data_IF_106412148768
#
_entry.id   IF_106412148768
#
_cell.length_a   1.000
_cell.length_b   1.000
_cell.length_c   1.000
_cell.angle_alpha   90.00
_cell.angle_beta   90.00
_cell.angle_gamma   90.00
#
_symmetry.space_group_name_H-M   'P 1'
#
loop_
_entity.id
_entity.type
_entity.pdbx_description
1 polymer ?
#
# COMPACT_ATOMS: atom_id res chain seq x y z
N UNK A 1 6.35 -33.40 -12.71
CA UNK A 1 5.60 -32.34 -12.78
C UNK A 1 4.51 -32.41 -12.06
N UNK A 2 4.31 -31.50 -11.10
CA UNK A 2 2.63 -31.36 -10.35
C UNK A 2 2.64 -30.96 -10.54
N UNK A 3 1.12 -31.27 -11.37
CA UNK A 3 0.31 -30.09 -11.54
C UNK A 3 -0.43 -29.62 -10.49
N UNK A 4 -0.05 -28.04 -10.73
CA UNK A 4 -1.13 -26.57 -9.91
C UNK A 4 -2.75 -26.91 -9.69
N UNK A 5 -3.21 -27.34 -8.46
CA UNK A 5 -4.63 -26.96 -8.53
C UNK A 5 -5.43 -25.61 -8.83
N UNK A 6 -6.52 -26.12 -8.74
CA UNK A 6 -7.36 -24.49 -9.67
C UNK A 6 -7.17 -23.20 -8.65
N UNK A 7 -7.12 -23.72 -7.29
CA UNK A 7 -7.07 -22.89 -6.79
C UNK A 7 -5.66 -22.48 -6.46
N UNK A 8 -4.32 -22.62 -6.46
CA UNK A 8 -3.19 -22.32 -6.70
C UNK A 8 -3.21 -21.51 -8.23
N UNK A 9 -3.77 -22.31 -9.43
CA UNK A 9 -4.20 -21.08 -10.56
C UNK A 9 -4.55 -19.71 -10.39
N UNK A 10 -5.46 -20.10 -9.74
CA UNK A 10 -5.85 -18.71 -9.77
C UNK A 10 -5.23 -17.60 -8.58
N UNK A 11 -4.62 -18.04 -7.67
CA UNK A 11 -3.42 -17.56 -6.94
C UNK A 11 -2.33 -17.19 -7.93
N UNK A 12 -1.80 -18.05 -8.09
CA UNK A 12 -1.11 -18.03 -9.73
C UNK A 12 -1.35 -16.42 -10.37
N UNK A 13 -2.37 -16.22 -10.96
CA UNK A 13 -2.84 -15.33 -11.50
C UNK A 13 -3.18 -13.88 -11.12
N UNK A 14 -3.52 -13.70 -9.51
CA UNK A 14 -3.58 -12.74 -8.99
C UNK A 14 -1.71 -12.70 -8.46
N UNK A 15 -1.00 -12.96 -8.23
CA UNK A 15 0.43 -12.64 -8.03
C UNK A 15 0.96 -12.10 -9.61
N UNK A 16 0.74 -12.49 -10.19
CA UNK A 16 1.27 -12.08 -11.49
C UNK A 16 0.60 -10.93 -12.13
N UNK A 17 -0.47 -10.28 -11.64
CA UNK A 17 -1.54 -8.98 -12.00
C UNK A 17 -0.83 -8.24 -10.72
N UNK A 18 -0.48 -8.54 -9.39
CA UNK A 18 0.50 -8.10 -8.41
C UNK A 18 1.64 -7.31 -8.83
N UNK A 19 2.60 -8.24 -9.65
CA UNK A 19 3.89 -7.83 -10.01
C UNK A 19 3.56 -7.22 -11.27
N UNK A 20 2.64 -7.01 -12.16
CA UNK A 20 2.65 -6.22 -13.34
C UNK A 20 1.84 -4.71 -12.50
N UNK A 21 1.24 -4.55 -11.97
CA UNK A 21 0.75 -3.54 -10.63
C UNK A 21 2.10 -3.37 -10.33
N UNK A 22 3.03 -3.67 -9.69
CA UNK A 22 3.90 -3.24 -9.06
C UNK A 22 5.35 -2.88 -9.99
N UNK A 23 5.18 -3.74 -10.94
CA UNK A 23 6.59 -3.12 -12.44
C UNK A 23 5.76 -1.95 -13.01
N UNK A 24 4.78 -1.58 -13.05
CA UNK A 24 4.01 -0.26 -13.93
C UNK A 24 4.75 0.60 -12.86
N UNK A 25 4.28 0.78 -11.40
CA UNK A 25 4.40 1.56 -10.28
C UNK A 25 6.19 2.22 -10.44
N UNK A 26 6.72 1.14 -10.12
CA UNK A 26 7.93 1.16 -10.32
C UNK A 26 8.56 2.25 -11.54
N UNK A 27 8.15 2.06 -12.58
CA UNK A 27 8.52 2.52 -14.05
C UNK A 27 8.33 4.24 -13.75
N UNK A 28 6.78 4.19 -13.39
CA UNK A 28 5.87 5.24 -13.65
C UNK A 28 6.20 6.32 -12.23
N UNK A 29 6.62 5.73 -11.04
CA UNK A 29 6.66 6.96 -9.97
C UNK A 29 7.94 7.55 -10.34
N UNK A 30 7.53 9.20 -9.33
CA UNK A 30 8.82 9.53 -9.31
C UNK A 30 8.86 10.60 -8.02
N UNK A 31 9.36 10.59 -7.13
CA UNK A 31 9.65 11.08 -6.16
C UNK A 31 9.10 12.68 -6.20
N UNK A 32 7.97 13.15 -5.54
CA UNK A 32 7.94 14.28 -5.89
C UNK A 32 8.86 15.34 -5.14
N UNK A 33 9.20 16.52 -5.67
CA UNK A 33 10.22 17.52 -4.83
C UNK A 33 9.51 18.27 -3.58
N UNK A 34 8.61 19.09 -3.53
CA UNK A 34 8.24 19.45 -2.46
C UNK A 34 7.95 18.68 -1.06
N UNK A 35 7.32 16.91 -1.58
CA UNK A 35 7.37 16.02 -0.36
C UNK A 35 8.53 15.95 -0.61
N UNK A 36 9.76 15.43 -1.18
CA UNK A 36 10.89 15.25 -0.15
C UNK A 36 11.83 16.44 0.43
N UNK A 37 11.32 17.61 0.21
CA UNK A 37 11.80 18.84 0.91
C UNK A 37 11.34 18.51 2.25
N UNK A 38 9.53 18.43 2.54
CA UNK A 38 9.17 18.17 3.85
C UNK A 38 9.46 17.37 4.39
N UNK A 39 9.67 16.18 3.82
CA UNK A 39 10.28 15.14 4.53
C UNK A 39 12.24 15.35 5.15
N UNK A 40 12.83 15.85 4.64
CA UNK A 40 13.77 16.50 4.85
C UNK A 40 13.70 17.70 6.36
N UNK A 41 12.83 18.50 6.39
CA UNK A 41 12.42 19.54 6.98
C UNK A 41 12.01 19.05 8.07
N UNK A 42 11.37 17.86 8.33
CA UNK A 42 10.96 17.41 9.09
C UNK A 42 11.68 16.67 10.10
N UNK A 43 13.23 16.53 9.76
CA UNK A 43 14.40 15.78 10.17
C UNK A 43 14.12 14.07 10.36
N UNK A 44 13.07 13.63 9.68
CA UNK A 44 13.26 12.24 10.39
C UNK A 44 14.04 11.17 9.90
N UNK A 45 15.00 10.64 11.46
CA UNK A 45 15.33 9.41 11.50
C UNK A 45 15.27 8.45 11.52
N UNK A 46 13.91 7.85 11.27
CA UNK A 46 12.61 7.04 11.63
C UNK A 46 13.13 5.67 10.42
N UNK A 47 12.30 4.70 10.46
CA UNK A 47 12.37 3.83 9.52
C UNK A 47 10.86 3.49 9.19
N UNK A 48 10.73 2.53 8.24
CA UNK A 48 9.55 1.85 7.76
C UNK A 48 9.41 1.12 7.27
N UNK A 49 8.47 0.14 7.96
CA UNK A 49 7.87 -1.30 7.90
C UNK A 49 6.71 -1.17 7.16
N UNK A 50 6.37 -2.21 6.19
CA UNK A 50 5.98 -2.38 5.17
C UNK A 50 5.16 -4.08 5.64
N UNK A 51 4.01 -4.38 5.92
CA UNK A 51 3.49 -5.91 5.87
C UNK A 51 2.48 -5.47 4.88
N UNK A 52 2.58 -6.53 3.93
CA UNK A 52 1.98 -6.63 2.34
C UNK A 52 2.35 -7.92 1.63
N UNK A 53 1.20 -8.47 0.77
CA UNK A 53 1.52 -9.44 0.03
C UNK A 53 1.52 -8.86 -1.48
N UNK A 54 2.08 -9.87 -2.39
CA UNK A 54 2.13 -9.81 -3.54
C UNK A 54 1.29 -9.74 -4.68
N UNK A 55 -0.10 -10.14 -4.28
CA UNK A 55 -1.46 -10.66 -4.85
C UNK A 55 -2.42 -9.63 -4.24
N UNK A 56 -1.73 -8.44 -3.41
CA UNK A 56 -2.87 -7.21 -3.25
C UNK A 56 -3.22 -6.10 -4.04
N UNK A 57 -4.09 -6.35 -4.85
CA UNK A 57 -4.70 -5.03 -5.37
C UNK A 57 -3.74 -3.63 -5.28
N UNK A 58 -3.99 -3.57 -4.02
CA UNK A 58 -3.92 -1.50 -3.50
C UNK A 58 -2.25 -1.73 -3.21
N UNK A 59 -1.55 -3.08 -2.26
CA UNK A 59 -0.39 -3.26 -2.45
C UNK A 59 1.07 -2.86 -3.74
N UNK A 60 0.24 -3.79 -4.68
CA UNK A 60 0.98 -3.57 -6.19
C UNK A 60 0.73 -2.18 -6.48
N UNK A 61 0.20 -1.03 -6.02
CA UNK A 61 0.15 0.28 -6.24
C UNK A 61 0.60 1.31 -5.39
N UNK A 62 0.63 0.79 -4.31
CA UNK A 62 1.08 2.00 -2.92
C UNK A 62 2.56 2.00 -2.56
N UNK A 63 2.93 0.11 -2.61
CA UNK A 63 4.28 -0.39 -1.78
C UNK A 63 5.13 0.13 -2.51
N UNK A 64 5.15 0.05 -4.19
CA UNK A 64 6.56 0.42 -4.72
C UNK A 64 6.84 1.96 -4.62
N UNK A 65 5.72 3.18 -4.73
CA UNK A 65 6.13 4.53 -4.36
C UNK A 65 6.39 4.48 -2.71
N UNK A 66 5.83 4.13 -2.05
CA UNK A 66 6.51 4.30 -0.62
C UNK A 66 8.01 3.76 -0.53
N UNK A 67 8.15 2.00 -1.32
CA UNK A 67 9.61 2.15 -0.91
C UNK A 67 10.27 2.65 -1.83
N UNK A 68 10.39 3.43 -3.10
CA UNK A 68 10.94 4.48 -3.71
C UNK A 68 11.54 5.53 -2.88
N UNK A 69 9.82 6.63 -2.77
CA UNK A 69 10.25 7.49 -1.81
C UNK A 69 11.42 7.77 -0.74
N UNK A 70 10.97 6.63 -0.10
CA UNK A 70 11.97 6.03 0.61
C UNK A 70 13.51 5.72 0.93
N UNK A 71 13.62 5.57 -0.19
CA UNK A 71 14.83 4.59 -0.84
C UNK A 71 15.81 5.75 -0.76
N UNK A 72 16.73 5.28 0.01
CA UNK A 72 18.46 5.76 0.03
C UNK A 72 17.64 7.34 0.67
N UNK A 73 16.81 7.26 1.65
CA UNK A 73 16.36 8.36 2.65
C UNK A 73 16.17 7.80 4.20
N UNK A 74 15.43 6.62 4.16
CA UNK A 74 15.65 6.05 5.44
C UNK A 74 15.07 4.50 4.85
N UNK A 75 15.23 3.52 6.24
CA UNK A 75 15.54 2.40 6.27
C UNK A 75 14.34 1.83 5.77
N UNK A 76 14.04 1.04 4.89
CA UNK A 76 12.53 0.57 3.97
C UNK A 76 12.55 -0.90 4.48
N UNK A 77 11.65 -1.52 5.61
CA UNK A 77 11.40 -3.06 5.11
C UNK A 77 10.16 -3.17 5.13
N UNK A 78 10.24 -4.77 4.06
CA UNK A 78 9.32 -5.41 3.61
C UNK A 78 8.76 -7.02 4.59
N UNK A 79 7.69 -7.43 4.79
CA UNK A 79 7.54 -8.64 5.79
C UNK A 79 5.65 -8.60 4.81
N UNK A 80 5.91 -10.00 4.54
CA UNK A 80 4.98 -10.74 4.70
C UNK A 80 3.57 -11.03 5.66
N UNK A 81 2.33 -10.21 5.27
CA UNK A 81 1.30 -10.56 6.03
C UNK A 81 0.91 -12.38 6.77
N UNK A 82 1.12 -12.47 5.82
CA UNK A 82 0.32 -14.06 5.75
C UNK A 82 1.66 -14.64 6.61
N UNK A 83 2.78 -14.23 6.77
CA UNK A 83 3.84 -15.13 7.53
C UNK A 83 3.99 -14.26 8.96
N UNK A 84 3.20 -13.18 9.43
CA UNK A 84 3.44 -12.46 9.87
C UNK A 84 2.43 -12.27 11.22
N UNK A 85 0.99 -13.43 11.71
CA UNK A 85 0.00 -13.03 11.76
C UNK A 85 -0.03 -12.03 13.04
N UNK A 86 0.58 -12.47 13.96
CA UNK A 86 0.74 -12.01 15.36
C UNK A 86 1.36 -10.07 15.36
N UNK A 87 2.04 -9.87 14.04
CA UNK A 87 2.65 -8.61 13.77
C UNK A 87 1.31 -7.37 12.86
N UNK A 88 0.79 -8.54 11.99
CA UNK A 88 -0.70 -7.87 11.43
C UNK A 88 -1.80 -7.78 12.61
N UNK A 89 -2.01 -8.40 13.45
CA UNK A 89 -3.05 -8.58 14.17
C UNK A 89 -3.00 -7.42 15.04
N UNK A 90 -1.51 -6.58 15.35
CA UNK A 90 -1.72 -5.13 15.82
C UNK A 90 -1.94 -3.92 15.43
N UNK A 91 -2.35 -3.59 13.65
CA UNK A 91 -2.40 -3.11 12.90
C UNK A 91 -4.18 -3.56 12.48
N UNK A 92 -4.84 -3.67 13.05
CA UNK A 92 -6.34 -4.34 11.97
C UNK A 92 -7.12 -2.77 12.06
N UNK A 93 -7.51 -2.38 10.51
CA UNK A 93 -8.38 -1.85 9.95
C UNK A 93 -9.75 -2.68 9.99
N UNK A 94 -10.71 -1.82 10.40
CA UNK A 94 -12.03 -2.27 11.03
C UNK A 94 -12.33 -3.87 11.42
N UNK A 95 -11.18 -4.11 12.44
CA UNK A 95 -11.32 -5.74 12.49
C UNK A 95 -10.76 -6.60 12.13
N UNK A 96 -9.77 -5.88 10.58
CA UNK A 96 -9.31 -7.40 9.67
C UNK A 96 -8.32 -6.94 9.48
N UNK A 97 -7.24 -7.94 8.77
CA UNK A 97 -5.99 -7.51 8.86
C UNK A 97 -5.91 -7.41 7.03
N UNK A 98 -6.08 -5.98 6.79
CA UNK A 98 -6.23 -5.03 5.81
C UNK A 98 -5.06 -4.77 5.66
N UNK A 99 -4.03 -5.13 3.88
CA UNK A 99 -3.10 -4.78 3.60
C UNK A 99 -2.87 -3.73 2.15
N UNK A 100 -1.86 -3.14 2.52
CA UNK A 100 -0.78 -2.67 2.97
C UNK A 100 -0.53 -1.98 3.90
N UNK A 101 -0.05 -2.39 4.91
CA UNK A 101 0.26 -1.67 6.31
C UNK A 101 1.68 -0.67 5.93
N UNK A 102 1.66 0.36 6.49
CA UNK A 102 3.12 1.04 6.59
C UNK A 102 3.26 1.78 8.20
N UNK A 103 4.18 0.42 8.66
CA UNK A 103 4.47 1.23 10.02
C UNK A 103 5.41 2.32 10.09
N UNK A 104 5.42 3.32 10.40
CA UNK A 104 6.33 4.45 11.00
C UNK A 104 7.30 4.25 12.43
N UNK A 105 8.30 3.99 12.43
CA UNK A 105 8.90 3.42 13.45
C UNK A 105 10.04 4.72 13.91
N UNK A 106 10.71 5.10 15.17
CA UNK A 106 11.61 5.74 15.33
C UNK A 106 12.83 5.16 14.86
N UNK A 107 14.01 5.33 15.68
CA UNK A 107 15.35 4.83 15.27
C UNK A 107 15.30 3.24 16.09
N UNK A 108 14.63 3.19 17.06
CA UNK A 108 14.91 1.96 18.08
C UNK A 108 13.85 1.61 17.75
N UNK A 109 13.41 1.00 16.59
CA UNK A 109 12.39 0.51 16.28
C UNK A 109 10.51 0.87 17.50
N UNK A 110 10.61 1.74 17.92
CA UNK A 110 9.39 1.95 18.58
C UNK A 110 8.29 2.62 17.30
N UNK A 111 7.18 2.22 17.46
CA UNK A 111 5.79 2.62 16.56
C UNK A 111 5.65 4.15 16.87
N UNK A 112 5.80 5.30 15.69
CA UNK A 112 5.41 6.49 15.88
C UNK A 112 3.45 6.55 15.72
N UNK A 113 3.45 5.78 14.31
CA UNK A 113 2.19 5.95 13.57
C UNK A 113 2.08 4.61 12.87
N UNK A 114 1.00 4.64 12.07
CA UNK A 114 0.74 3.70 10.94
C UNK A 114 -0.17 4.45 10.22
N UNK A 115 -0.41 3.64 8.55
CA UNK A 115 -0.61 4.64 7.73
C UNK A 115 -1.32 2.99 7.06
N UNK A 116 -2.56 3.12 6.14
CA UNK A 116 -3.55 2.00 5.23
C UNK A 116 -4.54 1.30 5.59
N UNK A 117 -5.38 0.55 4.94
CA UNK A 117 -4.89 0.25 3.49
C UNK A 117 -4.56 0.68 2.44
N UNK A 118 -5.13 1.91 2.23
CA UNK A 118 -5.59 2.98 1.49
C UNK A 118 -5.52 4.18 1.57
N UNK A 119 -5.17 4.97 0.34
CA UNK A 119 -5.21 6.19 0.74
C UNK A 119 -6.70 6.74 1.30
N UNK A 120 -6.89 7.63 1.75
CA UNK A 120 -8.14 8.55 2.22
C UNK A 120 -9.72 8.91 1.28
N UNK A 121 -9.24 8.97 -0.26
CA UNK A 121 -9.86 8.90 -1.30
C UNK A 121 -10.34 7.29 -1.67
N UNK A 122 -9.18 6.56 -1.69
CA UNK A 122 -9.71 5.07 -2.25
C UNK A 122 -10.43 4.70 -1.29
N UNK A 123 -10.29 5.20 0.03
CA UNK A 123 -11.05 4.57 1.32
C UNK A 123 -12.99 4.89 1.07
N UNK A 124 -12.71 6.80 0.59
CA UNK A 124 -14.55 6.88 -0.07
C UNK A 124 -14.49 6.06 -0.86
N UNK A 125 -14.02 5.88 -2.08
CA UNK A 125 -14.39 5.48 -2.52
C UNK A 125 -15.49 4.35 -2.31
N UNK A 126 -14.76 3.67 -1.78
CA UNK A 126 -14.98 2.15 -0.89
C UNK A 126 -16.23 2.32 -0.13
N UNK A 127 -16.48 3.29 0.81
CA UNK A 127 -17.69 3.64 1.11
C UNK A 127 -19.34 4.04 0.67
N UNK A 128 -18.21 4.31 -0.85
CA UNK A 128 -19.74 4.45 -1.63
C UNK A 128 -19.95 3.52 -2.11
N UNK A 129 -19.18 3.05 -2.36
CA UNK A 129 -19.65 1.34 -2.84
C UNK A 129 -20.53 0.32 -2.08
N UNK A 130 -19.94 0.57 -0.94
CA UNK A 130 -20.70 -0.24 0.39
C UNK A 130 -21.87 0.64 0.74
N UNK A 131 -22.33 2.19 0.43
CA UNK A 131 -23.70 2.58 0.64
C UNK A 131 -24.50 2.22 -0.55
N UNK A 132 -24.14 2.39 -1.50
CA UNK A 132 -24.68 1.83 -2.66
C UNK A 132 -24.41 0.95 -3.95
N UNK A 133 -24.47 -0.73 -3.33
CA UNK A 133 -23.95 -1.47 -4.91
C UNK A 133 -24.57 -1.86 -5.60
N UNK A 134 -25.72 -1.12 -6.15
CA UNK A 134 -26.88 -1.66 -6.79
C UNK A 134 -26.62 -0.34 -7.95
N UNK A 135 -26.39 0.68 -7.41
CA UNK A 135 -25.94 1.68 -8.11
C UNK A 135 -24.50 2.04 -8.74
N UNK A 136 -23.54 1.82 -8.17
CA UNK A 136 -22.41 1.94 -8.04
C UNK A 136 -21.51 0.32 -7.57
N UNK A 137 -21.90 -0.64 -8.72
CA UNK A 137 -21.83 -1.66 -8.54
C UNK A 137 -19.58 -2.17 -8.28
N UNK A 138 -19.34 -3.20 -7.89
CA UNK A 138 -17.93 -3.54 -7.45
C UNK A 138 -16.96 -3.20 -8.55
N UNK A 139 -17.86 -3.38 -10.00
CA UNK A 139 -16.63 -3.45 -10.97
C UNK A 139 -16.43 -2.04 -11.39
N UNK A 140 -17.49 -0.64 -11.19
CA UNK A 140 -17.53 0.21 -10.90
C UNK A 140 -16.63 0.87 -10.06
N UNK A 141 -16.72 0.35 -8.73
CA UNK A 141 -15.73 0.60 -7.77
C UNK A 141 -13.89 0.16 -8.14
N UNK A 142 -13.93 -0.67 -8.70
CA UNK A 142 -12.41 -1.26 -8.81
C UNK A 142 -11.68 -0.56 -10.04
N UNK A 143 -12.51 -0.28 -11.32
CA UNK A 143 -12.32 0.80 -12.29
C UNK A 143 -12.25 2.20 -11.78
N UNK A 144 -12.35 2.85 -10.95
CA UNK A 144 -12.74 4.15 -10.56
C UNK A 144 -11.37 3.80 -9.37
N UNK A 145 -11.12 2.98 -8.84
CA UNK A 145 -9.75 2.78 -7.86
C UNK A 145 -8.67 2.78 -8.81
N UNK A 146 -8.63 2.14 -9.73
CA UNK A 146 -7.99 1.93 -10.64
C UNK A 146 -7.25 3.32 -11.43
N UNK A 147 -8.21 3.77 -12.11
CA UNK A 147 -8.07 5.17 -12.56
C UNK A 147 -7.61 6.18 -11.52
N UNK A 148 -7.91 6.48 -10.59
CA UNK A 148 -7.49 6.90 -9.35
C UNK A 148 -5.81 6.69 -9.24
N UNK A 149 -5.35 5.22 -8.76
CA UNK A 149 -4.09 5.11 -8.59
C UNK A 149 -3.13 5.09 -10.07
N UNK A 150 -3.84 5.11 -11.18
CA UNK A 150 -2.90 5.29 -12.51
C UNK A 150 -2.80 6.98 -12.56
N UNK A 151 -3.82 8.23 -12.20
CA UNK A 151 -3.73 9.29 -12.34
C UNK A 151 -2.81 9.60 -10.57
N UNK A 152 -3.12 9.48 -9.69
CA UNK A 152 -2.28 10.10 -8.28
C UNK A 152 -1.04 9.18 -8.29
N UNK A 153 -0.49 8.46 -8.91
CA UNK A 153 0.63 7.42 -9.13
C UNK A 153 1.83 7.97 -7.20
N UNK A 154 0.69 7.21 -6.74
CA UNK A 154 1.40 7.48 -4.76
C UNK A 154 1.42 8.60 -4.56
N UNK A 155 1.66 10.01 -5.19
CA UNK A 155 0.84 11.37 -4.41
C UNK A 155 0.86 11.13 -3.06
N UNK A 156 -0.93 10.70 -3.29
CA UNK A 156 -1.25 10.95 -1.84
C UNK A 156 -1.18 9.75 -0.55
N UNK A 157 -0.62 8.96 -1.37
CA UNK A 157 0.24 7.84 -0.34
C UNK A 157 1.13 8.53 0.25
N UNK A 158 2.26 9.20 -0.17
CA UNK A 158 3.11 9.84 0.50
C UNK A 158 3.47 11.11 1.20
N UNK A 159 2.15 12.00 1.06
CA UNK A 159 1.67 13.34 1.57
C UNK A 159 1.16 12.72 2.98
N UNK A 160 -0.04 11.36 3.05
CA UNK A 160 -0.32 11.16 4.07
C UNK A 160 0.71 10.41 5.17
N UNK A 161 1.24 9.71 4.49
CA UNK A 161 2.74 9.32 5.04
C UNK A 161 3.72 10.71 6.15
N UNK A 162 3.82 11.56 5.27
CA UNK A 162 4.72 12.79 5.81
C UNK A 162 3.80 13.29 6.85
N UNK A 163 2.43 13.41 6.66
CA UNK A 163 1.32 14.07 7.62
C UNK A 163 1.83 13.31 8.84
N UNK A 164 2.39 12.00 8.83
CA UNK A 164 2.06 11.46 10.30
C UNK A 164 3.47 10.79 10.60
N UNK A 165 4.42 11.67 10.28
CA UNK A 165 5.90 12.29 10.63
C UNK A 165 5.75 13.36 11.40
#
# INVERSE_FOLDING_TARGET
>A
EEKLTPAEKEMLEYYKLGVQRMSRMMKVYKPDEEQTKTLENKNFKGKILIISEGWCGDAGQTVPAVSLFFKGRNEVRIVYRDENPDLIDQFLTNGTRSIPIVVILDENDGVIAHWGPRPAYGTELLKKYKADPENYPKTQFYNDLQVYYAKNRGHDVITEILDLI
#
